data_IF_157271900023
#
_entry.id   IF_157271900023
#
_cell.length_a   1.000
_cell.length_b   1.000
_cell.length_c   1.000
_cell.angle_alpha   90.00
_cell.angle_beta   90.00
_cell.angle_gamma   90.00
#
_symmetry.space_group_name_H-M   'P 1'
#
loop_
_entity.id
_entity.type
_entity.pdbx_description
1 polymer ?
#
# COMPACT_ATOMS: atom_id res chain seq x y z
N UNK A 1 -50.80 -14.71 -15.70
CA UNK A 1 -50.82 -12.98 -16.66
C UNK A 1 -51.77 -12.55 -15.61
N UNK A 2 -50.63 -11.54 -14.44
CA UNK A 2 -51.16 -10.35 -14.74
C UNK A 2 -49.63 -9.54 -14.49
N UNK A 3 -50.04 -8.07 -14.49
CA UNK A 3 -48.83 -7.08 -14.97
C UNK A 3 -48.83 -6.66 -13.69
N UNK A 4 -47.21 -6.07 -13.92
CA UNK A 4 -47.13 -4.55 -12.98
C UNK A 4 -46.18 -3.65 -13.69
N UNK A 5 -46.45 -2.52 -13.98
CA UNK A 5 -45.87 -1.56 -14.32
C UNK A 5 -45.20 -0.64 -13.23
N UNK A 6 -44.10 -0.05 -14.00
CA UNK A 6 -43.91 1.46 -13.92
C UNK A 6 -42.26 1.65 -14.16
N UNK A 7 -42.47 2.35 -15.38
CA UNK A 7 -40.83 2.63 -15.84
C UNK A 7 -41.17 4.19 -15.32
N UNK A 8 -39.87 4.57 -14.74
CA UNK A 8 -39.36 6.52 -14.64
C UNK A 8 -38.62 6.85 -15.76
N UNK A 9 -38.71 7.59 -16.13
CA UNK A 9 -37.81 8.20 -17.46
C UNK A 9 -37.01 9.11 -16.70
N UNK A 10 -35.92 9.89 -16.46
CA UNK A 10 -35.19 10.76 -16.22
C UNK A 10 -34.55 11.43 -17.61
N UNK A 11 -34.85 12.89 -18.12
CA UNK A 11 -34.46 13.48 -19.01
C UNK A 11 -33.02 14.10 -18.84
N UNK A 12 -31.62 15.03 -19.61
CA UNK A 12 -30.65 15.38 -19.00
C UNK A 12 -30.94 17.20 -18.98
N UNK A 13 -29.78 17.59 -18.70
CA UNK A 13 -29.55 18.75 -18.11
C UNK A 13 -29.54 20.25 -19.31
N UNK A 14 -29.59 21.65 -18.47
CA UNK A 14 -28.30 22.52 -19.25
C UNK A 14 -28.66 23.54 -18.47
N UNK A 15 -28.37 24.96 -18.86
CA UNK A 15 -27.14 25.99 -17.48
C UNK A 15 -28.19 26.75 -17.24
N UNK A 16 -27.77 27.64 -16.03
CA UNK A 16 -26.88 28.90 -16.08
C UNK A 16 -25.79 29.81 -15.36
N UNK A 17 -25.71 30.36 -16.16
CA UNK A 17 -24.41 31.36 -15.05
C UNK A 17 -24.44 32.15 -14.44
N UNK A 18 -23.27 32.57 -13.29
CA UNK A 18 -23.61 33.64 -12.57
C UNK A 18 -21.64 34.33 -12.60
N UNK A 19 -21.27 35.27 -12.76
CA UNK A 19 -20.04 35.77 -13.18
C UNK A 19 -20.03 36.95 -12.04
N UNK A 20 -19.21 37.02 -10.98
CA UNK A 20 -18.72 38.33 -10.15
C UNK A 20 -17.53 37.87 -9.67
N UNK A 21 -16.68 38.19 -10.31
CA UNK A 21 -15.08 38.82 -9.97
C UNK A 21 -15.59 40.25 -8.96
N UNK A 22 -15.24 40.57 -8.24
CA UNK A 22 -15.43 41.42 -7.31
C UNK A 22 -13.63 42.24 -7.58
N UNK A 23 -14.19 43.35 -8.08
CA UNK A 23 -12.88 44.53 -8.29
C UNK A 23 -12.96 45.48 -7.27
N UNK A 24 -11.70 45.46 -6.17
CA UNK A 24 -11.77 46.51 -5.00
C UNK A 24 -10.98 45.39 -4.27
N UNK A 25 -9.72 44.96 -3.57
CA UNK A 25 -8.95 45.88 -3.52
C UNK A 25 -6.97 45.92 -4.12
N UNK A 26 -6.54 46.27 -5.29
CA UNK A 26 -5.91 46.13 -6.01
C UNK A 26 -5.00 48.09 -5.89
N UNK A 27 -4.39 48.42 -5.38
CA UNK A 27 -2.65 49.05 -5.48
C UNK A 27 -2.92 50.27 -4.75
N UNK A 28 -2.20 50.30 -3.51
CA UNK A 28 -1.16 51.41 -2.53
C UNK A 28 -0.03 50.85 -2.66
N UNK A 29 1.02 50.88 -3.51
CA UNK A 29 2.27 51.69 -3.40
C UNK A 29 2.96 51.87 -2.06
N UNK A 30 3.66 50.84 -1.73
CA UNK A 30 5.53 50.96 -2.35
C UNK A 30 6.34 51.52 -0.75
N UNK A 31 7.27 50.79 -0.84
CA UNK A 31 8.59 51.16 0.11
C UNK A 31 8.98 51.29 1.35
N UNK A 32 9.97 50.12 1.68
CA UNK A 32 10.61 50.86 2.98
C UNK A 32 10.20 50.09 4.29
N UNK A 33 11.17 49.39 4.93
CA UNK A 33 12.30 49.34 5.41
C UNK A 33 12.78 47.94 6.06
N UNK A 34 14.12 47.56 5.21
CA UNK A 34 15.15 46.65 5.92
C UNK A 34 15.34 46.46 7.25
N UNK A 35 15.13 45.46 8.42
CA UNK A 35 16.18 45.01 9.07
C UNK A 35 15.49 43.73 9.57
N UNK A 36 16.06 42.67 10.02
CA UNK A 36 16.33 41.76 11.56
C UNK A 36 15.11 41.32 11.55
N UNK A 37 14.68 39.92 11.75
CA UNK A 37 16.21 38.91 12.60
C UNK A 37 15.63 37.79 12.43
N UNK A 38 16.35 36.67 12.61
CA UNK A 38 16.21 35.51 13.10
C UNK A 38 15.29 34.48 12.31
N UNK A 39 15.63 33.68 11.12
CA UNK A 39 15.60 32.36 10.67
C UNK A 39 15.75 31.59 12.12
N UNK A 40 14.77 31.46 12.51
CA UNK A 40 14.58 30.43 13.85
C UNK A 40 14.14 29.14 13.28
N UNK A 41 15.59 28.47 13.06
CA UNK A 41 15.72 27.42 12.78
C UNK A 41 14.52 26.91 14.00
N UNK A 42 13.53 26.07 13.97
CA UNK A 42 12.49 25.62 15.00
C UNK A 42 13.42 24.17 15.04
N UNK A 43 13.63 23.17 16.12
CA UNK A 43 14.23 22.20 16.13
C UNK A 43 13.28 21.02 15.50
N UNK A 44 13.32 20.45 14.65
CA UNK A 44 12.30 19.31 14.13
C UNK A 44 12.28 19.15 15.47
N UNK A 45 10.70 18.89 16.07
CA UNK A 45 10.70 17.95 17.29
C UNK A 45 10.73 16.75 16.09
N UNK A 46 11.42 15.94 16.40
CA UNK A 46 11.08 14.29 16.25
C UNK A 46 10.04 13.69 16.32
N UNK A 47 9.66 13.45 15.25
CA UNK A 47 7.93 13.21 15.48
C UNK A 47 8.43 12.17 16.07
N UNK A 48 7.62 11.27 17.36
CA UNK A 48 7.78 10.56 17.95
C UNK A 48 7.31 8.75 16.61
N UNK A 49 8.37 8.30 16.79
CA UNK A 49 8.34 7.42 15.97
C UNK A 49 7.17 6.21 16.77
N UNK A 50 6.33 6.23 16.89
CA UNK A 50 5.68 5.27 17.38
C UNK A 50 6.01 3.90 16.48
N UNK A 51 7.02 3.52 17.35
CA UNK A 51 7.35 2.04 16.39
C UNK A 51 6.55 0.95 17.17
N UNK A 52 5.29 1.17 15.76
CA UNK A 52 3.75 0.33 15.65
C UNK A 52 4.65 -0.54 16.03
N UNK A 53 4.21 -1.65 17.31
CA UNK A 53 4.87 -2.43 17.75
C UNK A 53 3.98 -3.68 16.86
N UNK A 54 4.60 -4.33 15.62
CA UNK A 54 3.97 -5.49 14.99
C UNK A 54 4.69 -6.57 15.89
N UNK A 55 2.91 -7.20 16.31
CA UNK A 55 2.75 -7.96 17.24
C UNK A 55 2.96 -9.30 16.03
N UNK A 56 2.57 -9.68 15.08
CA UNK A 56 2.03 -10.76 14.20
C UNK A 56 2.81 -10.29 12.76
N UNK A 57 2.86 -12.08 12.07
CA UNK A 57 3.37 -12.16 10.84
C UNK A 57 2.47 -12.43 10.03
N UNK A 58 1.93 -12.34 9.16
CA UNK A 58 1.10 -13.31 8.10
C UNK A 58 2.34 -13.71 7.20
N UNK A 59 2.74 -15.68 7.17
CA UNK A 59 3.34 -16.24 6.85
C UNK A 59 2.58 -16.77 5.40
N UNK A 60 2.78 -16.19 4.40
CA UNK A 60 1.93 -16.97 2.78
C UNK A 60 2.73 -17.85 1.83
N UNK A 61 2.63 -19.12 2.18
CA UNK A 61 3.60 -20.43 1.69
C UNK A 61 2.74 -20.39 0.12
N UNK A 62 3.32 -20.07 -0.62
CA UNK A 62 2.63 -20.43 -2.38
C UNK A 62 3.60 -21.86 -2.65
N UNK A 63 2.51 -22.81 -3.31
CA UNK A 63 3.59 -23.36 -4.08
C UNK A 63 3.00 -22.91 -5.34
N UNK A 64 4.47 -22.43 -6.33
CA UNK A 64 4.19 -21.79 -7.84
C UNK A 64 4.37 -23.04 -8.43
N UNK A 65 4.33 -22.80 -9.95
CA UNK A 65 4.25 -23.13 -11.05
C UNK A 65 5.71 -23.88 -11.34
N UNK A 66 6.70 -24.36 -11.27
CA UNK A 66 8.62 -24.12 -11.27
C UNK A 66 8.81 -23.23 -12.42
N UNK A 67 8.25 -23.91 -13.74
CA UNK A 67 8.66 -22.81 -15.02
C UNK A 67 7.74 -21.22 -14.80
N UNK A 68 6.86 -20.89 -14.19
CA UNK A 68 6.30 -19.37 -14.01
C UNK A 68 6.78 -18.81 -13.29
N UNK A 69 7.92 -19.11 -12.32
CA UNK A 69 9.22 -18.61 -11.50
C UNK A 69 9.26 -16.88 -11.90
N UNK A 70 9.25 -16.56 -13.06
CA UNK A 70 9.50 -15.60 -13.35
C UNK A 70 8.36 -14.11 -13.29
N UNK A 71 7.52 -14.93 -13.52
CA UNK A 71 5.75 -14.32 -13.67
C UNK A 71 5.30 -14.48 -11.98
N UNK A 72 5.86 -15.43 -11.03
CA UNK A 72 5.73 -15.09 -9.82
C UNK A 72 6.52 -14.12 -9.22
N UNK A 73 7.68 -13.77 -9.65
CA UNK A 73 8.42 -12.43 -9.32
C UNK A 73 7.64 -11.22 -9.89
N UNK A 74 7.60 -10.69 -10.80
CA UNK A 74 6.86 -9.99 -11.24
C UNK A 74 5.07 -9.36 -10.76
N UNK A 75 4.84 -10.71 -10.13
CA UNK A 75 3.52 -10.59 -9.33
C UNK A 75 4.11 -10.26 -7.80
N UNK A 76 5.52 -10.53 -7.24
CA UNK A 76 5.92 -10.20 -6.21
C UNK A 76 6.15 -8.49 -5.87
N UNK A 77 6.50 -8.59 -7.45
CA UNK A 77 7.40 -6.46 -7.39
C UNK A 77 6.35 -6.20 -7.12
N UNK A 78 5.22 -6.37 -7.81
CA UNK A 78 3.89 -5.93 -7.58
C UNK A 78 3.13 -5.46 -6.76
N UNK A 79 3.54 -6.16 -5.60
CA UNK A 79 3.11 -6.52 -3.93
C UNK A 79 3.88 -5.00 -3.73
N UNK A 80 5.47 -5.17 -3.83
CA UNK A 80 6.02 -3.94 -3.21
C UNK A 80 5.14 -2.72 -2.97
N UNK A 81 4.63 -2.42 -3.83
CA UNK A 81 3.77 -1.09 -3.94
C UNK A 81 2.47 -1.00 -3.59
N UNK A 82 1.85 -1.99 -3.54
CA UNK A 82 0.75 -2.57 -3.26
C UNK A 82 0.29 -2.23 -1.75
N UNK A 83 1.67 -3.23 -1.14
CA UNK A 83 1.08 -3.87 0.20
C UNK A 83 0.81 -2.20 1.11
N UNK A 84 2.46 -1.59 0.97
CA UNK A 84 2.34 -0.66 1.99
C UNK A 84 1.35 0.25 2.02
N UNK A 85 0.82 0.52 0.46
CA UNK A 85 -0.67 1.91 0.14
C UNK A 85 -1.44 1.33 1.15
N UNK A 86 -1.85 -0.08 1.01
CA UNK A 86 -3.07 -0.83 1.94
C UNK A 86 -2.88 -1.05 2.89
N UNK A 87 -1.43 -0.63 3.77
CA UNK A 87 -1.46 -0.58 5.15
C UNK A 87 -0.72 -1.84 5.59
N UNK A 88 -0.29 -2.88 4.76
CA UNK A 88 0.63 -3.79 4.93
C UNK A 88 2.09 -3.68 5.58
N UNK A 89 2.34 -3.79 6.33
CA UNK A 89 4.15 -4.00 6.98
C UNK A 89 4.99 -4.84 6.55
N UNK A 90 5.26 -4.84 4.37
CA UNK A 90 6.12 -6.02 3.97
C UNK A 90 6.99 -6.26 4.46
N UNK A 91 7.12 -7.12 4.56
CA UNK A 91 8.94 -7.91 5.01
C UNK A 91 9.94 -8.29 3.80
N UNK A 92 9.19 -9.16 2.74
CA UNK A 92 9.71 -9.69 1.63
C UNK A 92 8.75 -10.33 0.86
N UNK A 93 8.97 -11.02 -0.23
CA UNK A 93 8.80 -11.84 -1.16
C UNK A 93 10.09 -13.09 -1.54
N UNK A 94 9.93 -14.23 -1.47
CA UNK A 94 11.31 -14.82 -1.65
C UNK A 94 10.20 -15.73 -2.38
N UNK A 95 11.75 -16.24 -2.91
CA UNK A 95 11.55 -17.43 -4.19
C UNK A 95 12.40 -18.19 -4.22
N UNK A 96 12.15 -19.67 -4.58
CA UNK A 96 13.15 -20.48 -4.60
C UNK A 96 14.34 -20.42 -5.09
N UNK A 97 15.43 -20.60 -4.42
CA UNK A 97 17.20 -20.48 -5.07
C UNK A 97 17.74 -21.73 -5.05
N UNK A 98 17.94 -22.52 -3.92
CA UNK A 98 18.24 -24.08 -3.67
C UNK A 98 17.52 -24.72 -3.54
N UNK A 99 17.94 -25.67 -3.90
CA UNK A 99 16.23 -27.39 -2.87
C UNK A 99 15.45 -27.26 -3.78
N UNK A 100 14.36 -27.19 -3.11
CA UNK A 100 13.36 -26.96 -3.26
C UNK A 100 12.61 -25.72 -4.41
N UNK A 101 12.09 -25.91 -5.62
CA UNK A 101 11.74 -25.19 -6.75
C UNK A 101 10.31 -24.77 -7.10
N UNK A 102 9.41 -24.64 -6.59
CA UNK A 102 8.53 -24.71 -6.76
C UNK A 102 7.29 -23.74 -5.03
N UNK A 103 8.77 -23.81 -4.30
CA UNK A 103 8.19 -22.99 -2.81
C UNK A 103 8.51 -21.63 -2.87
N UNK A 104 7.53 -20.77 -2.90
CA UNK A 104 7.51 -19.58 -2.45
C UNK A 104 7.38 -18.54 -1.43
N UNK A 105 7.50 -17.61 -0.62
CA UNK A 105 7.25 -16.99 0.64
C UNK A 105 6.82 -15.87 0.25
N UNK A 106 5.94 -15.11 0.64
CA UNK A 106 5.54 -13.50 1.20
C UNK A 106 5.10 -13.21 2.39
N UNK A 107 6.16 -12.24 3.24
CA UNK A 107 5.55 -12.18 4.37
C UNK A 107 5.09 -10.88 5.28
N UNK A 108 4.42 -10.16 5.69
CA UNK A 108 3.58 -9.15 5.93
C UNK A 108 3.35 -9.33 7.42
N UNK A 109 4.24 -8.08 8.22
CA UNK A 109 3.66 -8.15 9.60
C UNK A 109 2.75 -7.01 9.74
N UNK A 110 1.97 -7.28 11.29
CA UNK A 110 0.64 -6.25 11.47
C UNK A 110 1.02 -6.16 12.96
N UNK A 111 0.10 -5.42 13.63
CA UNK A 111 -0.02 -4.70 14.91
C UNK A 111 -1.09 -6.20 15.55
N UNK A 112 -2.18 -5.89 14.68
CA UNK A 112 -3.05 -7.36 15.40
C UNK A 112 -3.77 -7.78 14.13
N UNK A 113 -4.77 -8.91 14.07
CA UNK A 113 -5.68 -9.44 13.60
C UNK A 113 -6.44 -8.36 12.80
N UNK A 114 -6.86 -7.44 13.34
CA UNK A 114 -7.54 -6.58 13.17
C UNK A 114 -7.30 -5.48 12.12
N UNK A 115 -6.15 -5.16 12.41
CA UNK A 115 -5.21 -4.54 11.03
C UNK A 115 -5.19 -4.91 9.91
N UNK A 116 -4.92 -6.22 10.13
CA UNK A 116 -5.14 -7.20 9.06
C UNK A 116 -5.99 -7.18 8.07
N UNK A 117 -7.21 -7.72 8.77
CA UNK A 117 -8.63 -7.35 8.26
C UNK A 117 -8.53 -6.00 7.52
N UNK A 118 -8.55 -5.24 8.03
CA UNK A 118 -8.75 -3.83 7.61
C UNK A 118 -8.07 -3.40 6.07
N UNK A 119 -6.54 -4.48 6.24
CA UNK A 119 -5.46 -4.05 5.35
C UNK A 119 -6.33 -4.94 4.01
N UNK A 120 -6.93 -6.40 4.31
CA UNK A 120 -7.63 -6.95 3.35
C UNK A 120 -8.45 -6.54 2.57
N UNK A 121 -9.92 -5.55 3.45
CA UNK A 121 -10.65 -4.65 2.87
C UNK A 121 -10.52 -4.19 2.15
N UNK A 122 -8.83 -3.30 2.42
CA UNK A 122 -8.41 -2.38 1.07
C UNK A 122 -7.35 -2.71 -0.10
N UNK A 123 -7.42 -4.16 0.29
CA UNK A 123 -6.75 -4.98 -0.51
C UNK A 123 -7.85 -5.77 -1.81
N UNK A 124 -8.24 -5.56 -1.70
CA UNK A 124 -10.06 -6.37 -2.13
C UNK A 124 -10.32 -4.77 -3.10
N UNK A 125 -10.56 -3.86 -2.74
CA UNK A 125 -11.17 -2.86 -3.42
C UNK A 125 -9.97 -2.32 -4.16
N UNK A 126 -8.52 -2.10 -4.17
CA UNK A 126 -7.17 -1.37 -4.34
C UNK A 126 -7.51 -2.01 -6.54
N UNK A 127 -7.31 -1.41 -7.43
CA UNK A 127 -7.82 -1.69 -8.49
C UNK A 127 -6.34 -2.49 -9.23
N UNK A 128 -5.44 -1.78 -8.54
CA UNK A 128 -3.94 -2.32 -8.99
C UNK A 128 -3.78 -4.05 -8.08
N UNK A 129 -4.28 -4.41 -7.38
CA UNK A 129 -4.11 -5.31 -6.34
C UNK A 129 -4.96 -6.19 -7.08
N UNK A 130 -6.32 -5.91 -7.61
CA UNK A 130 -7.37 -6.37 -8.38
C UNK A 130 -6.77 -7.72 -9.55
N UNK A 131 -5.70 -6.13 -10.40
CA UNK A 131 -4.90 -6.81 -11.57
C UNK A 131 -4.09 -7.74 -11.16
N UNK A 132 -3.60 -7.38 -10.27
CA UNK A 132 -2.31 -8.41 -9.59
C UNK A 132 -3.03 -9.77 -9.67
N UNK A 133 -4.18 -9.69 -8.77
CA UNK A 133 -4.44 -11.41 -8.51
C UNK A 133 -5.06 -12.02 -10.04
N UNK A 134 -5.74 -11.53 -10.90
CA UNK A 134 -5.82 -11.99 -12.27
C UNK A 134 -5.13 -12.04 -12.85
N UNK A 135 -4.09 -11.67 -12.94
CA UNK A 135 -2.46 -12.09 -13.45
C UNK A 135 -2.05 -13.67 -13.02
N UNK A 136 -1.98 -13.80 -11.69
CA UNK A 136 -2.01 -14.57 -11.46
C UNK A 136 -2.60 -15.88 -11.50
N UNK A 137 -4.10 -15.70 -11.29
CA UNK A 137 -4.94 -16.49 -11.78
C UNK A 137 -4.81 -16.96 -13.38
N UNK A 138 -5.15 -15.99 -14.23
CA UNK A 138 -4.63 -16.42 -15.63
C UNK A 138 -4.04 -17.21 -16.19
N UNK A 139 -2.77 -17.03 -15.60
CA UNK A 139 -1.70 -17.92 -15.63
C UNK A 139 -1.54 -18.91 -15.11
N UNK A 140 -2.22 -19.08 -14.11
CA UNK A 140 -2.56 -20.36 -12.96
C UNK A 140 -0.84 -20.17 -12.34
N UNK A 141 -0.03 -19.53 -12.15
CA UNK A 141 1.66 -19.41 -11.56
C UNK A 141 1.01 -19.58 -9.94
N UNK A 142 0.17 -19.76 -9.52
CA UNK A 142 0.27 -19.99 -8.52
C UNK A 142 -0.81 -21.58 -8.10
N UNK A 143 -0.33 -22.73 -7.56
CA UNK A 143 -0.93 -23.93 -7.78
C UNK A 143 -1.83 -24.18 -6.17
N UNK A 144 -1.15 -23.97 -5.19
CA UNK A 144 -1.77 -23.60 -3.86
C UNK A 144 -1.30 -22.29 -3.05
N UNK A 145 -2.31 -21.75 -2.30
CA UNK A 145 -2.05 -20.61 -1.25
C UNK A 145 -2.30 -21.23 0.31
N UNK A 146 -1.13 -21.11 1.52
CA UNK A 146 -1.49 -20.95 3.04
C UNK A 146 -1.17 -19.97 3.36
N UNK A 147 -1.67 -19.83 4.29
CA UNK A 147 -1.71 -18.47 5.40
C UNK A 147 -1.33 -18.91 7.04
N UNK A 148 -0.33 -18.48 7.56
CA UNK A 148 -0.11 -18.80 8.95
C UNK A 148 0.66 -17.48 9.67
N UNK A 149 -0.55 -17.28 10.95
CA UNK A 149 0.09 -16.24 11.33
C UNK A 149 0.88 -16.74 12.37
N UNK A 150 2.15 -15.78 12.95
CA UNK A 150 2.98 -16.52 13.58
C UNK A 150 3.34 -14.79 14.83
N UNK A 151 3.51 -15.38 15.93
CA UNK A 151 3.40 -14.14 16.89
C UNK A 151 5.49 -13.59 16.56
N UNK A 152 5.85 -12.13 16.69
CA UNK A 152 6.98 -11.49 16.58
C UNK A 152 7.16 -11.67 17.67
N UNK A 153 9.05 -12.33 18.34
CA UNK A 153 9.73 -11.79 19.10
C UNK A 153 10.74 -10.95 18.75
N UNK A 154 9.97 -9.53 19.23
CA UNK A 154 10.55 -8.42 19.33
C UNK A 154 11.77 -7.98 19.38
N UNK A 155 13.05 -8.73 20.44
CA UNK A 155 13.82 -8.41 19.62
C UNK A 155 15.18 -8.94 18.47
N UNK A 156 14.23 -9.22 17.67
CA UNK A 156 14.46 -10.57 16.67
C UNK A 156 14.34 -9.36 15.58
N UNK A 157 12.98 -9.04 15.49
CA UNK A 157 12.45 -8.11 14.18
C UNK A 157 13.67 -6.66 13.74
N UNK A 158 13.45 -7.63 12.41
CA UNK A 158 14.46 -6.46 11.40
C UNK A 158 15.05 -5.56 12.00
N UNK A 159 15.64 -6.98 12.09
CA UNK A 159 17.79 -6.28 12.02
C UNK A 159 18.43 -6.25 11.51
N UNK A 160 19.72 -4.97 11.07
CA UNK A 160 20.17 -4.78 9.93
C UNK A 160 21.64 -5.74 10.14
N UNK A 161 22.37 -6.23 9.33
CA UNK A 161 23.56 -6.55 9.40
C UNK A 161 24.15 -6.00 10.21
N UNK A 162 24.95 -5.92 10.88
CA UNK A 162 26.13 -5.07 11.90
C UNK A 162 27.70 -5.42 11.07
N UNK A 163 27.99 -6.61 10.01
CA UNK A 163 29.12 -6.51 9.82
C UNK A 163 29.65 -5.29 8.60
N UNK A 164 30.47 -4.79 8.82
CA UNK A 164 31.44 -3.52 8.67
C UNK A 164 32.44 -4.05 7.47
N UNK A 165 32.58 -4.60 5.80
CA UNK A 165 33.41 -4.91 5.41
C UNK A 165 34.64 -3.98 5.14
N UNK A 166 35.34 -3.52 5.79
CA UNK A 166 36.51 -2.89 5.17
C UNK A 166 37.07 -3.47 4.21
N UNK A 167 36.79 -2.36 2.91
CA UNK A 167 37.65 -2.81 1.77
C UNK A 167 38.70 -2.10 1.59
#
# INVERSE_FOLDING_TARGET
MSSNRHTAYMPPAKPHLDNQINRREAISALAAVFASTKLVYAPQTAVPTERSSMKITCFIRYQIDPFQRDEFQKYAENWARIIPRCGGHLIGYFLPHEGTNDIAWGLIAFDTLAAYETYRARLRSDPEARANFLMAQTKRLILREERTFLEIVEGTFSLPSTLTEHT
#
